data_IF_104037645653
#
_entry.id   IF_104037645653
#
_cell.length_a   1.000
_cell.length_b   1.000
_cell.length_c   1.000
_cell.angle_alpha   90.00
_cell.angle_beta   90.00
_cell.angle_gamma   90.00
#
_symmetry.space_group_name_H-M   'P 1'
#
loop_
_entity.id
_entity.type
_entity.pdbx_description
1 polymer ?
#
# COMPACT_ATOMS: atom_id res chain seq x y z
N UNK A 1 6.15 -2.86 29.40
CA UNK A 1 5.53 -3.00 28.44
C UNK A 1 5.94 -3.19 27.60
N UNK A 2 6.20 -4.81 26.80
CA UNK A 2 7.16 -4.49 25.54
C UNK A 2 6.11 -4.03 24.70
N UNK A 3 6.84 -2.67 24.41
CA UNK A 3 6.28 -2.46 22.94
C UNK A 3 6.81 -3.69 21.71
N UNK A 4 5.93 -4.12 21.02
CA UNK A 4 6.48 -5.40 19.98
C UNK A 4 7.30 -4.34 18.57
N UNK A 5 8.39 -4.42 18.97
CA UNK A 5 9.27 -4.05 17.60
C UNK A 5 9.28 -3.85 16.29
N UNK A 6 8.83 -3.13 15.42
CA UNK A 6 8.72 -2.93 14.20
C UNK A 6 9.48 -4.20 13.69
N UNK A 7 8.37 -4.85 12.94
CA UNK A 7 8.92 -5.86 11.65
C UNK A 7 9.47 -5.72 10.17
N UNK A 8 10.60 -4.65 9.94
CA UNK A 8 11.08 -4.32 8.55
C UNK A 8 10.88 -5.71 7.46
N UNK A 9 10.96 -6.74 7.41
CA UNK A 9 11.19 -7.81 6.61
C UNK A 9 10.31 -9.16 7.39
N UNK A 10 10.28 -10.22 6.90
CA UNK A 10 10.17 -11.58 7.41
C UNK A 10 9.83 -12.45 6.22
N UNK A 11 11.07 -13.51 6.24
CA UNK A 11 10.88 -14.52 5.21
C UNK A 11 9.08 -15.55 4.77
N UNK A 12 8.49 -15.57 6.22
CA UNK A 12 7.37 -16.48 6.27
C UNK A 12 6.12 -15.53 5.30
N UNK A 13 6.42 -14.03 4.75
CA UNK A 13 5.45 -13.17 4.50
C UNK A 13 5.84 -13.47 2.98
N UNK A 14 6.59 -14.19 2.65
CA UNK A 14 7.13 -14.39 1.06
C UNK A 14 7.00 -15.84 1.00
N UNK A 15 6.91 -16.44 1.59
CA UNK A 15 6.69 -18.52 1.56
C UNK A 15 5.98 -18.95 0.35
N UNK A 16 4.67 -18.24 0.29
CA UNK A 16 3.44 -18.70 -0.65
C UNK A 16 4.01 -18.12 -2.08
N UNK A 17 4.94 -17.14 -2.49
CA UNK A 17 5.24 -16.71 -3.17
C UNK A 17 6.15 -17.38 -3.83
N UNK A 18 7.54 -17.73 -2.69
CA UNK A 18 8.81 -18.52 -3.62
C UNK A 18 8.08 -19.74 -3.15
N UNK A 19 7.34 -20.41 -3.34
CA UNK A 19 6.54 -21.65 -3.44
C UNK A 19 5.61 -22.19 -4.88
N UNK A 20 5.15 -20.74 -5.05
CA UNK A 20 4.50 -21.13 -6.35
C UNK A 20 5.34 -20.83 -7.61
N UNK A 21 6.47 -20.44 -7.38
CA UNK A 21 7.90 -20.29 -8.10
C UNK A 21 8.46 -21.56 -8.42
N UNK A 22 8.31 -22.60 -7.33
CA UNK A 22 8.58 -23.89 -7.41
C UNK A 22 10.76 -23.77 -6.80
N UNK A 23 11.01 -22.42 -6.12
CA UNK A 23 12.29 -21.75 -5.56
C UNK A 23 12.10 -22.76 -4.22
N UNK A 24 13.37 -23.03 -3.46
CA UNK A 24 13.57 -23.68 -2.52
C UNK A 24 13.07 -22.10 -1.14
N UNK A 25 12.53 -22.89 0.32
CA UNK A 25 11.81 -21.53 1.47
C UNK A 25 13.08 -20.92 1.81
N UNK A 26 14.16 -21.31 1.71
CA UNK A 26 15.41 -20.29 2.13
C UNK A 26 15.55 -19.18 1.15
N UNK A 27 14.65 -19.31 -0.25
CA UNK A 27 14.91 -17.38 -1.49
C UNK A 27 14.09 -16.76 -0.94
N UNK A 28 12.78 -16.91 0.66
CA UNK A 28 12.06 -16.02 1.11
C UNK A 28 13.18 -14.86 2.09
N UNK A 29 14.35 -15.40 2.12
CA UNK A 29 15.00 -14.35 3.24
C UNK A 29 16.00 -13.74 2.30
N UNK A 30 16.16 -13.87 1.55
CA UNK A 30 17.68 -13.64 0.22
C UNK A 30 17.48 -12.03 0.13
N UNK A 31 16.41 -11.28 -0.17
CA UNK A 31 16.31 -10.03 -0.40
C UNK A 31 16.60 -9.40 1.53
N UNK A 32 16.37 -9.88 2.35
CA UNK A 32 15.86 -9.35 3.38
C UNK A 32 17.72 -9.84 4.13
N UNK A 33 18.18 -10.44 4.04
CA UNK A 33 19.74 -10.91 4.17
C UNK A 33 20.77 -10.30 3.45
N UNK A 34 20.73 -10.15 2.31
CA UNK A 34 21.52 -9.04 1.55
C UNK A 34 21.63 -7.50 1.93
N UNK A 35 20.45 -6.90 2.19
CA UNK A 35 20.44 -5.63 3.15
C UNK A 35 21.02 -5.95 5.05
N UNK A 36 20.70 -7.52 5.35
CA UNK A 36 20.76 -7.34 6.82
C UNK A 36 22.51 -7.20 6.89
N UNK A 37 23.05 -8.11 6.01
CA UNK A 37 24.66 -8.70 5.76
C UNK A 37 25.42 -7.43 5.62
N UNK A 38 24.93 -6.69 5.06
CA UNK A 38 25.37 -4.95 4.55
C UNK A 38 25.48 -3.79 5.44
N UNK A 39 24.22 -4.13 6.31
CA UNK A 39 23.91 -3.48 8.02
C UNK A 39 24.83 -4.24 8.67
N UNK A 40 25.53 -5.66 9.31
CA UNK A 40 26.26 -6.21 9.71
C UNK A 40 27.72 -5.08 9.39
N UNK A 41 27.98 -5.56 8.03
CA UNK A 41 29.52 -4.69 7.64
C UNK A 41 29.51 -3.41 8.03
N UNK A 42 28.90 -2.74 7.99
CA UNK A 42 28.74 -1.57 8.51
C UNK A 42 28.31 -0.85 9.96
N UNK A 43 28.56 -1.43 10.69
CA UNK A 43 28.21 -1.34 12.45
C UNK A 43 27.00 -0.68 12.43
N UNK A 44 25.88 -1.14 12.03
CA UNK A 44 24.30 -0.67 11.69
C UNK A 44 23.64 -1.43 12.68
N UNK A 45 24.33 -2.81 13.01
CA UNK A 45 23.36 -3.48 13.99
C UNK A 45 24.19 -3.32 15.66
N UNK A 46 23.03 -4.24 16.44
CA UNK A 46 22.82 -3.60 17.64
C UNK A 46 23.85 -5.05 18.74
N UNK A 47 25.04 -5.12 19.00
CA UNK A 47 26.05 -5.28 19.79
C UNK A 47 25.51 -6.36 20.45
N UNK A 48 24.20 -6.69 21.07
CA UNK A 48 23.31 -7.87 21.53
C UNK A 48 23.35 -8.78 20.98
N UNK A 49 22.83 -8.52 19.14
CA UNK A 49 22.86 -9.56 18.57
C UNK A 49 24.06 -10.27 18.17
N UNK A 50 25.16 -9.91 18.19
CA UNK A 50 26.52 -10.50 17.74
C UNK A 50 26.67 -11.21 19.40
N UNK A 51 26.20 -10.85 20.52
CA UNK A 51 27.07 -10.86 21.52
C UNK A 51 25.93 -12.28 21.62
N UNK A 52 24.57 -12.43 20.84
CA UNK A 52 23.70 -13.61 21.49
C UNK A 52 23.92 -15.18 20.21
N UNK A 53 24.78 -14.50 19.44
CA UNK A 53 25.13 -15.80 18.10
C UNK A 53 26.83 -15.76 17.75
N UNK A 54 27.57 -15.30 18.48
CA UNK A 54 29.07 -14.84 17.60
C UNK A 54 29.73 -15.88 17.15
N UNK A 55 29.11 -17.15 16.96
CA UNK A 55 29.81 -18.32 15.76
C UNK A 55 29.05 -17.86 14.54
N UNK A 56 28.10 -17.10 14.33
CA UNK A 56 27.20 -17.11 13.35
C UNK A 56 28.10 -15.86 12.88
N UNK A 57 28.31 -15.12 13.67
CA UNK A 57 28.85 -13.54 12.62
C UNK A 57 30.46 -13.75 12.39
N UNK A 58 30.89 -14.55 13.47
CA UNK A 58 32.13 -15.18 12.93
C UNK A 58 32.06 -15.72 11.79
N UNK A 59 31.23 -16.85 11.33
CA UNK A 59 30.76 -17.08 10.25
C UNK A 59 31.13 -16.63 9.04
N UNK A 60 30.16 -15.71 9.19
CA UNK A 60 29.29 -14.96 8.05
C UNK A 60 30.81 -13.47 7.89
N UNK A 61 31.47 -13.40 8.99
CA UNK A 61 32.78 -12.53 8.61
C UNK A 61 33.93 -13.11 7.85
N UNK A 62 33.85 -14.87 8.23
CA UNK A 62 34.83 -15.63 7.84
C UNK A 62 34.53 -15.69 6.02
N UNK A 63 33.38 -15.49 5.56
CA UNK A 63 32.70 -16.11 4.33
C UNK A 63 32.10 -17.12 3.94
N UNK A 64 31.87 -17.70 5.39
CA UNK A 64 31.72 -19.20 5.56
C UNK A 64 30.13 -19.00 5.04
N UNK A 65 29.36 -18.11 5.53
CA UNK A 65 27.56 -18.03 5.46
C UNK A 65 27.48 -16.96 4.31
N UNK A 66 26.26 -17.01 3.74
CA UNK A 66 25.88 -15.51 3.37
C UNK A 66 25.23 -14.67 4.43
N UNK A 67 24.45 -13.79 3.82
CA UNK A 67 23.77 -13.01 5.13
C UNK A 67 22.55 -13.35 5.08
N UNK A 68 21.92 -13.96 4.23
CA UNK A 68 20.53 -14.44 4.20
C UNK A 68 20.48 -15.97 5.22
N UNK A 69 21.66 -16.50 5.34
CA UNK A 69 21.73 -17.60 6.31
C UNK A 69 22.10 -16.98 7.46
N UNK A 70 22.58 -15.70 7.59
CA UNK A 70 22.73 -15.04 8.84
C UNK A 70 21.49 -15.07 9.49
N UNK A 71 20.66 -14.15 8.46
CA UNK A 71 19.25 -13.83 9.24
C UNK A 71 18.25 -15.09 9.66
N UNK A 72 18.73 -16.20 8.69
CA UNK A 72 17.99 -17.14 8.94
C UNK A 72 17.70 -18.06 10.84
N UNK A 73 19.51 -17.25 10.87
CA UNK A 73 19.36 -17.80 12.66
C UNK A 73 18.49 -16.89 13.64
N UNK A 74 17.50 -16.09 13.06
CA UNK A 74 17.14 -14.87 13.40
C UNK A 74 15.62 -15.10 12.99
N UNK A 75 15.15 -16.74 12.60
CA UNK A 75 13.65 -17.11 11.93
C UNK A 75 13.30 -15.92 10.72
N UNK A 76 14.35 -15.56 9.96
CA UNK A 76 14.08 -14.78 9.04
C UNK A 76 13.47 -13.59 8.81
N UNK A 77 13.64 -13.03 10.18
CA UNK A 77 13.42 -11.79 11.02
C UNK A 77 13.80 -10.82 11.30
N UNK A 78 13.89 -9.35 9.86
CA UNK A 78 14.41 -8.37 10.39
C UNK A 78 13.69 -7.05 11.14
N UNK A 79 14.15 -6.86 12.15
CA UNK A 79 13.12 -6.37 13.63
C UNK A 79 14.43 -5.17 13.48
N UNK A 80 13.51 -3.96 14.34
CA UNK A 80 13.73 -2.63 14.47
C UNK A 80 14.62 -2.86 15.88
N UNK A 81 14.91 -3.42 16.79
CA UNK A 81 15.79 -3.64 17.80
C UNK A 81 17.22 -4.90 17.50
N UNK A 82 17.13 -5.41 16.50
CA UNK A 82 18.77 -5.48 15.79
C UNK A 82 19.00 -4.86 15.38
N UNK A 83 19.06 -3.45 15.51
CA UNK A 83 19.70 -2.25 14.55
C UNK A 83 19.86 -1.51 15.52
N UNK A 84 21.37 -0.64 15.91
CA UNK A 84 21.56 0.42 16.75
C UNK A 84 20.29 1.63 16.28
N UNK A 85 20.37 2.90 16.63
CA UNK A 85 19.27 4.14 16.69
C UNK A 85 19.42 4.35 14.86
N UNK A 86 20.96 4.39 15.03
CA UNK A 86 21.35 5.01 13.06
C UNK A 86 20.33 4.02 12.61
N UNK A 87 21.22 2.45 12.43
CA UNK A 87 20.51 1.66 11.37
C UNK A 87 19.00 1.50 11.31
N UNK A 88 18.61 1.45 12.91
CA UNK A 88 16.64 1.50 13.12
C UNK A 88 16.31 2.77 12.26
N UNK A 89 16.74 3.88 12.08
CA UNK A 89 16.12 5.54 11.40
C UNK A 89 16.72 5.58 10.04
N UNK A 90 17.78 4.67 9.46
CA UNK A 90 17.33 4.36 8.17
C UNK A 90 16.92 3.36 7.77
N UNK A 91 16.82 2.28 8.34
CA UNK A 91 15.94 1.07 7.72
C UNK A 91 14.64 1.21 7.70
N UNK A 92 14.20 2.18 9.01
CA UNK A 92 13.14 2.46 9.26
C UNK A 92 12.16 3.59 7.26
N UNK A 93 13.45 4.35 6.93
CA UNK A 93 12.66 4.93 5.86
C UNK A 93 13.28 4.25 4.85
N UNK A 94 14.16 3.26 4.64
CA UNK A 94 14.21 2.67 3.55
C UNK A 94 13.90 1.96 2.82
N UNK A 95 13.80 0.89 4.07
CA UNK A 95 12.68 -0.69 3.75
C UNK A 95 11.07 -0.33 4.06
N UNK A 96 10.49 1.00 4.25
CA UNK A 96 9.23 0.87 4.53
C UNK A 96 8.43 0.32 2.93
N UNK A 97 8.19 -0.29 3.12
CA UNK A 97 7.03 -0.61 1.99
C UNK A 97 6.27 -0.09 1.06
N UNK A 98 5.72 0.80 1.53
CA UNK A 98 4.88 2.54 0.96
C UNK A 98 5.94 3.23 0.28
N UNK A 99 7.12 3.57 0.64
CA UNK A 99 7.55 4.69 0.29
C UNK A 99 9.12 4.81 0.35
N UNK A 100 9.74 3.55 0.86
CA UNK A 100 11.24 2.99 0.89
C UNK A 100 11.47 2.61 -0.87
N UNK A 101 12.64 2.77 -1.21
CA UNK A 101 12.88 2.64 -2.26
C UNK A 101 13.38 1.25 -2.00
N UNK A 102 14.29 0.54 -1.42
CA UNK A 102 15.04 -0.71 -1.35
C UNK A 102 14.21 -1.66 -2.20
N UNK A 103 12.92 -2.03 -2.43
CA UNK A 103 12.46 -2.85 -3.22
C UNK A 103 12.70 -2.53 -4.49
N UNK A 104 12.55 -1.32 -4.87
CA UNK A 104 12.40 -0.78 -6.26
C UNK A 104 14.79 -0.91 -6.57
N UNK A 105 15.13 -0.48 -5.66
CA UNK A 105 16.79 -0.65 -5.90
C UNK A 105 17.05 -1.93 -6.21
N UNK A 106 16.69 -2.78 -5.25
CA UNK A 106 16.52 -4.38 -5.17
C UNK A 106 16.34 -5.17 -6.63
N UNK A 107 14.96 -4.58 -7.40
CA UNK A 107 14.64 -5.32 -8.33
C UNK A 107 15.21 -4.94 -9.41
N UNK A 108 15.69 -3.47 -9.86
CA UNK A 108 16.59 -2.72 -10.90
C UNK A 108 18.02 -3.37 -10.75
N UNK A 109 18.37 -3.59 -9.06
CA UNK A 109 19.85 -3.72 -9.68
C UNK A 109 19.64 -5.43 -9.37
N UNK A 110 18.92 -6.60 -9.04
CA UNK A 110 19.04 -7.77 -8.33
C UNK A 110 18.01 -8.84 -9.94
N UNK A 111 16.92 -8.28 -9.71
CA UNK A 111 15.97 -8.90 -10.39
C UNK A 111 15.56 -8.57 -11.95
N UNK A 112 16.56 -8.12 -12.82
CA UNK A 112 16.51 -7.62 -14.20
C UNK A 112 16.61 -9.26 -15.04
N UNK A 113 15.63 -9.52 -15.89
CA UNK A 113 16.08 -10.72 -16.50
C UNK A 113 16.00 -11.85 -15.50
N UNK A 114 15.67 -12.02 -14.35
CA UNK A 114 15.08 -13.28 -13.62
C UNK A 114 13.81 -13.59 -13.98
N UNK A 115 13.11 -14.47 -13.79
CA UNK A 115 11.62 -15.09 -13.58
C UNK A 115 10.80 -14.01 -12.65
N UNK A 116 11.67 -13.89 -11.52
CA UNK A 116 10.76 -13.29 -10.36
C UNK A 116 11.98 -12.68 -9.19
N UNK A 117 11.92 -11.77 -8.39
CA UNK A 117 12.59 -11.69 -7.88
C UNK A 117 13.23 -12.36 -6.72
N UNK A 118 12.95 -13.43 -6.56
CA UNK A 118 13.13 -14.58 -5.58
C UNK A 118 14.41 -15.31 -6.20
N UNK A 119 14.60 -15.02 -7.52
CA UNK A 119 15.46 -16.19 -8.29
C UNK A 119 17.09 -15.32 -7.69
N UNK A 120 17.00 -14.13 -7.25
CA UNK A 120 17.95 -13.34 -7.24
C UNK A 120 19.07 -14.49 -6.17
N UNK A 121 20.23 -15.20 -6.47
CA UNK A 121 21.27 -15.61 -6.14
C UNK A 121 21.37 -15.09 -4.63
N UNK A 122 21.46 -15.97 -3.34
CA UNK A 122 22.47 -15.42 -2.12
C UNK A 122 23.70 -15.54 -2.19
N UNK A 123 24.41 -14.73 -2.72
CA UNK A 123 26.18 -15.07 -3.32
C UNK A 123 26.40 -13.88 -2.79
N UNK A 124 27.91 -13.80 -2.71
CA UNK A 124 28.99 -12.70 -2.30
C UNK A 124 28.67 -11.75 -3.07
N UNK A 125 28.95 -12.20 -4.64
CA UNK A 125 28.97 -11.41 -5.85
C UNK A 125 27.31 -10.72 -5.53
N UNK A 126 26.51 -11.31 -5.03
CA UNK A 126 25.21 -10.02 -5.35
C UNK A 126 25.28 -9.32 -4.58
N UNK A 127 25.40 -9.61 -2.94
CA UNK A 127 25.73 -8.80 -1.82
C UNK A 127 26.27 -7.66 -1.90
N UNK A 128 28.15 -7.93 -2.65
CA UNK A 128 28.73 -6.59 -3.17
C UNK A 128 28.51 -5.96 -3.77
N UNK A 129 27.33 -6.61 -4.60
CA UNK A 129 26.91 -5.61 -6.23
C UNK A 129 25.50 -4.78 -5.70
N UNK A 130 24.67 -5.28 -4.53
CA UNK A 130 23.52 -4.54 -3.99
C UNK A 130 24.30 -3.34 -2.69
N UNK A 131 25.26 -3.92 -2.09
CA UNK A 131 25.89 -3.05 -1.18
C UNK A 131 26.43 -1.32 -1.82
N UNK A 132 27.15 -1.50 -3.58
CA UNK A 132 27.18 -0.25 -3.69
C UNK A 132 25.98 0.23 -3.69
N UNK A 133 24.87 0.07 -3.72
CA UNK A 133 23.53 0.74 -4.04
C UNK A 133 23.07 1.41 -2.44
N UNK A 134 23.42 0.35 -1.43
CA UNK A 134 23.03 0.47 0.07
C UNK A 134 24.09 1.75 0.36
N UNK A 135 25.32 2.08 0.02
CA UNK A 135 26.23 2.54 0.39
C UNK A 135 26.28 3.92 0.22
N UNK A 136 25.22 4.30 -1.53
CA UNK A 136 24.97 5.46 -2.15
C UNK A 136 23.54 5.91 -1.27
N UNK A 137 22.99 5.39 -0.92
CA UNK A 137 21.37 5.62 -0.09
C UNK A 137 21.83 6.01 1.25
N UNK A 138 22.89 5.01 1.55
CA UNK A 138 22.92 5.33 3.48
C UNK A 138 23.59 6.88 3.66
N UNK A 139 24.72 6.96 2.38
CA UNK A 139 25.44 8.21 2.18
C UNK A 139 24.59 9.35 2.10
N UNK A 140 23.52 9.60 1.51
CA UNK A 140 22.92 9.93 1.00
C UNK A 140 22.02 10.80 2.56
N UNK A 141 21.22 9.88 2.87
CA UNK A 141 20.63 10.09 3.92
C UNK A 141 21.40 10.41 4.84
N UNK A 142 22.18 9.90 5.10
CA UNK A 142 23.22 10.21 6.35
C UNK A 142 23.51 11.88 6.59
N UNK A 143 23.32 12.60 5.47
CA UNK A 143 24.14 13.84 5.45
C UNK A 143 22.96 15.13 5.77
N UNK A 144 21.72 14.52 6.37
CA UNK A 144 20.61 14.72 6.72
C UNK A 144 20.13 14.97 7.86
N UNK A 145 20.92 13.64 8.76
CA UNK A 145 20.55 13.34 9.47
C UNK A 145 20.72 13.82 11.00
N UNK A 146 20.11 13.99 12.02
CA UNK A 146 20.37 14.14 13.15
C UNK A 146 20.01 13.42 14.16
N UNK A 147 21.10 12.68 14.63
CA UNK A 147 21.03 12.19 16.25
C UNK A 147 20.15 12.50 17.17
N UNK A 148 18.96 12.15 16.99
CA UNK A 148 17.66 12.13 17.70
C UNK A 148 16.59 12.89 17.02
N UNK A 149 16.42 13.00 16.16
CA UNK A 149 15.12 12.54 14.73
C UNK A 149 14.82 11.65 14.35
N UNK A 150 13.74 11.12 13.56
CA UNK A 150 13.22 10.00 12.58
C UNK A 150 14.38 10.46 11.44
N UNK A 151 15.05 9.91 10.70
CA UNK A 151 15.74 9.52 9.76
C UNK A 151 15.35 10.13 8.44
N UNK A 152 16.00 11.33 7.90
CA UNK A 152 15.36 12.02 6.80
C UNK A 152 15.15 11.32 5.58
N UNK A 153 14.19 11.62 4.67
CA UNK A 153 14.07 10.79 3.41
C UNK A 153 15.58 10.85 2.25
N UNK A 154 15.01 9.56 1.75
CA UNK A 154 16.78 9.72 0.80
C UNK A 154 16.47 10.22 -0.43
N UNK A 155 16.64 11.15 -1.38
CA UNK A 155 16.44 11.69 -2.45
C UNK A 155 16.71 10.74 -3.30
N UNK A 156 15.43 10.59 -4.23
CA UNK A 156 15.43 9.73 -5.43
C UNK A 156 14.97 8.18 -4.67
N UNK A 157 13.75 8.33 -4.17
CA UNK A 157 13.09 7.17 -3.60
C UNK A 157 11.45 7.93 -4.56
N UNK A 158 11.63 7.18 -5.61
CA UNK A 158 10.20 7.06 -6.40
C UNK A 158 9.54 6.63 -6.29
N UNK A 159 8.77 6.49 -5.05
CA UNK A 159 7.29 6.59 -5.24
C UNK A 159 6.79 7.70 -4.29
N UNK A 160 6.31 8.98 -4.12
CA UNK A 160 5.63 9.98 -2.81
C UNK A 160 4.87 9.03 -2.11
N UNK A 161 5.67 8.84 -0.86
CA UNK A 161 4.14 7.88 0.12
C UNK A 161 2.94 8.98 -0.32
N UNK A 162 2.05 8.52 -0.85
CA UNK A 162 0.64 9.23 -0.43
C UNK A 162 1.04 9.30 1.04
N UNK A 163 0.95 9.95 1.64
CA UNK A 163 0.48 10.82 3.55
C UNK A 163 -0.20 9.48 3.78
N UNK A 164 -0.25 9.46 5.17
CA UNK A 164 -1.41 8.22 5.68
C UNK A 164 -2.32 9.11 5.42
N UNK A 165 -3.50 8.54 5.69
CA UNK A 165 -4.92 9.26 4.99
C UNK A 165 -4.73 10.01 6.31
N UNK A 166 -5.57 11.35 5.90
CA UNK A 166 -5.49 12.42 7.79
C UNK A 166 -6.76 11.18 8.26
N UNK A 167 -6.87 11.30 9.66
CA UNK A 167 -7.83 10.82 10.53
C UNK A 167 -9.15 12.00 10.27
N UNK A 168 -8.79 13.54 10.05
CA UNK A 168 -9.44 14.68 10.43
C UNK A 168 -8.90 15.70 9.53
N UNK A 169 -9.46 16.53 8.75
CA UNK A 169 -8.88 17.69 7.96
C UNK A 169 -9.62 18.26 7.17
N UNK A 170 -9.49 19.71 6.58
CA UNK A 170 -10.18 20.30 5.59
C UNK A 170 -9.19 19.89 4.61
N UNK A 171 -10.06 19.38 3.71
CA UNK A 171 -9.64 18.93 2.42
C UNK A 171 -10.48 19.75 1.34
N UNK A 172 -10.05 19.73 -0.21
CA UNK A 172 -10.45 20.03 -1.07
C UNK A 172 -11.15 18.93 -1.90
N UNK A 173 -13.01 18.82 -2.13
CA UNK A 173 -13.56 18.11 -2.06
C UNK A 173 -14.06 18.64 -4.21
N UNK A 174 -14.20 17.24 -4.93
CA UNK A 174 -13.84 17.04 -6.13
C UNK A 174 -15.61 16.00 -6.27
N UNK A 175 -16.24 16.67 -7.02
CA UNK A 175 -17.92 15.60 -7.36
C UNK A 175 -17.52 15.20 -8.66
N UNK A 176 -17.60 13.90 -8.19
CA UNK A 176 -17.21 12.72 -8.96
C UNK A 176 -18.50 12.64 -9.81
N UNK A 177 -18.53 12.54 -11.33
CA UNK A 177 -19.92 12.49 -12.29
C UNK A 177 -19.93 10.79 -12.46
N UNK A 178 -18.52 10.10 -12.43
CA UNK A 178 -18.55 9.06 -13.04
C UNK A 178 -18.97 8.10 -11.73
N UNK A 179 -20.43 7.76 -11.29
CA UNK A 179 -20.80 7.22 -10.72
C UNK A 179 -20.62 7.10 -9.01
N UNK A 180 -20.25 6.25 -8.09
CA UNK A 180 -20.03 5.88 -6.64
C UNK A 180 -18.66 5.21 -6.59
N UNK A 181 -17.63 6.47 -6.16
CA UNK A 181 -15.94 5.86 -5.79
C UNK A 181 -16.35 5.50 -4.66
N UNK A 182 -15.25 4.23 -4.92
CA UNK A 182 -15.01 3.19 -3.55
C UNK A 182 -13.57 2.53 -3.68
N UNK A 183 -12.91 2.81 -2.11
CA UNK A 183 -11.86 1.76 -1.79
C UNK A 183 -11.73 0.39 -1.75
N UNK A 184 -10.61 -0.04 -2.43
CA UNK A 184 -9.51 0.34 -2.86
C UNK A 184 -10.07 0.58 -4.25
N UNK A 185 -9.17 1.82 -5.18
CA UNK A 185 -9.28 2.00 -6.40
C UNK A 185 -8.83 2.62 -7.38
N UNK A 186 -8.27 3.23 -8.60
CA UNK A 186 -7.76 3.85 -9.33
C UNK A 186 -8.80 4.22 -10.09
N UNK A 187 -9.07 6.07 -10.51
CA UNK A 187 -10.12 6.77 -10.85
C UNK A 187 -8.98 7.99 -12.00
N UNK A 188 -9.23 7.73 -13.45
CA UNK A 188 -8.95 8.58 -14.36
C UNK A 188 -10.29 9.45 -14.17
N UNK A 189 -9.63 11.08 -13.90
CA UNK A 189 -11.07 12.16 -13.59
C UNK A 189 -10.42 13.23 -14.87
N UNK A 190 -11.80 13.29 -15.31
CA UNK A 190 -11.43 14.66 -16.54
C UNK A 190 -12.34 15.47 -15.88
N UNK A 191 -11.64 17.02 -15.68
CA UNK A 191 -12.02 18.17 -14.84
C UNK A 191 -11.80 19.24 -16.01
N UNK A 192 -13.01 19.61 -16.04
CA UNK A 192 -13.00 20.46 -17.00
C UNK A 192 -14.12 22.22 -16.23
N UNK A 193 -14.65 21.87 -15.23
CA UNK A 193 -15.49 22.75 -14.51
C UNK A 193 -14.38 23.74 -13.78
N UNK A 194 -14.48 25.16 -13.36
CA UNK A 194 -13.39 25.89 -13.11
C UNK A 194 -13.83 26.00 -11.14
N UNK A 195 -14.77 25.39 -10.65
CA UNK A 195 -15.16 24.97 -9.16
C UNK A 195 -14.18 23.75 -8.88
N UNK A 196 -13.99 22.92 -9.75
CA UNK A 196 -13.50 21.47 -9.74
C UNK A 196 -11.85 22.18 -10.17
N UNK A 197 -11.69 22.83 -11.14
CA UNK A 197 -10.15 22.94 -10.82
C UNK A 197 -9.34 23.45 -10.07
N UNK A 198 -10.20 24.49 -9.33
CA UNK A 198 -9.79 25.11 -8.01
C UNK A 198 -9.65 24.00 -7.11
N UNK A 199 -10.33 22.80 -6.96
CA UNK A 199 -10.40 21.52 -5.90
C UNK A 199 -9.37 21.31 -6.18
N UNK A 200 -8.54 20.73 -7.52
CA UNK A 200 -7.47 20.09 -7.86
C UNK A 200 -6.23 20.71 -8.04
N UNK A 201 -6.28 22.27 -8.05
CA UNK A 201 -4.76 23.33 -7.89
C UNK A 201 -4.92 23.40 -6.14
N UNK A 202 -5.91 23.44 -4.95
CA UNK A 202 -5.67 23.44 -3.78
C UNK A 202 -5.39 21.87 -3.38
N UNK A 203 -5.57 20.99 -4.18
CA UNK A 203 -5.11 19.37 -3.63
C UNK A 203 -3.69 19.45 -4.58
N UNK A 204 -2.89 20.10 -5.47
CA UNK A 204 -1.92 20.03 -5.78
C UNK A 204 -0.91 21.17 -4.99
N UNK A 205 -1.66 21.80 -4.16
CA UNK A 205 -0.57 23.14 -3.05
C UNK A 205 -0.84 22.46 -1.89
N UNK A 206 -1.28 21.52 -1.68
CA UNK A 206 -1.17 20.88 -0.20
C UNK A 206 -0.68 19.33 -0.11
N UNK A 207 -1.10 18.63 0.66
CA UNK A 207 -0.52 16.86 0.95
C UNK A 207 -1.00 16.24 -0.44
N UNK A 208 -1.47 16.56 -1.27
CA UNK A 208 -2.30 15.60 -2.21
C UNK A 208 -3.81 14.94 -1.87
N UNK A 209 -4.30 15.62 -1.03
CA UNK A 209 -5.24 14.84 -0.91
C UNK A 209 -6.52 15.49 -1.31
N UNK A 210 -7.64 14.65 -1.91
CA UNK A 210 -8.82 14.90 -2.48
C UNK A 210 -9.92 14.16 -1.82
N UNK A 211 -11.26 15.07 -1.37
CA UNK A 211 -12.26 14.36 -1.31
C UNK A 211 -13.05 13.82 -2.75
N UNK A 212 -13.71 12.48 -3.08
CA UNK A 212 -14.14 12.06 -4.27
C UNK A 212 -15.59 12.06 -3.61
N UNK A 213 -16.84 13.22 -3.99
CA UNK A 213 -18.27 12.66 -3.83
C UNK A 213 -19.13 12.70 -4.85
N UNK A 214 -19.70 11.93 -4.62
CA UNK A 214 -21.19 11.68 -5.80
C UNK A 214 -22.58 12.26 -5.27
N UNK A 215 -22.75 12.86 -6.32
CA UNK A 215 -24.16 13.32 -6.31
C UNK A 215 -25.10 12.41 -5.87
N UNK A 216 -25.88 12.72 -4.83
CA UNK A 216 -26.88 11.91 -3.93
C UNK A 216 -28.29 11.35 -5.52
N UNK A 217 -28.60 11.92 -6.16
CA UNK A 217 -29.50 11.53 -7.59
C UNK A 217 -28.36 11.28 -8.26
N UNK A 218 -28.76 9.79 -9.29
CA UNK A 218 -28.68 9.56 -10.32
C UNK A 218 -29.25 10.51 -11.39
N UNK A 219 -27.91 10.89 -12.46
CA UNK A 219 -28.04 11.94 -13.47
C UNK A 219 -27.74 13.91 -12.70
N UNK A 220 -27.57 13.88 -11.92
CA UNK A 220 -27.66 15.03 -11.14
C UNK A 220 -26.93 16.26 -12.18
N UNK A 221 -27.14 17.26 -11.13
CA UNK A 221 -26.77 18.65 -12.29
C UNK A 221 -25.63 18.00 -12.88
N UNK A 222 -24.95 18.97 -13.75
CA UNK A 222 -24.20 19.65 -14.26
C UNK A 222 -23.16 20.52 -13.54
N UNK A 223 -23.91 21.31 -12.40
CA UNK A 223 -23.35 22.10 -11.36
C UNK A 223 -24.20 21.76 -10.10
N UNK A 224 -23.29 20.79 -9.38
CA UNK A 224 -23.93 20.61 -8.08
C UNK A 224 -23.05 21.27 -7.55
N UNK A 225 -24.53 21.33 -6.48
CA UNK A 225 -24.49 22.41 -5.13
C UNK A 225 -23.85 21.24 -3.88
N UNK A 226 -23.21 22.24 -2.52
CA UNK A 226 -23.07 21.11 -1.55
C UNK A 226 -23.96 20.07 -0.95
N UNK A 227 -25.08 20.83 -1.13
CA UNK A 227 -26.41 20.11 -0.90
C UNK A 227 -27.14 19.03 -1.52
N UNK A 228 -26.51 18.61 -3.05
CA UNK A 228 -26.67 17.96 -4.15
C UNK A 228 -25.61 16.70 -3.89
N UNK A 229 -24.44 16.77 -3.24
CA UNK A 229 -23.75 15.41 -2.96
C UNK A 229 -23.83 14.82 -1.68
N UNK A 230 -23.44 13.01 -1.72
CA UNK A 230 -23.51 12.56 -0.51
C UNK A 230 -22.53 13.33 0.66
N UNK A 231 -23.05 12.90 1.65
CA UNK A 231 -22.38 13.02 3.12
C UNK A 231 -21.11 12.19 3.55
N UNK A 232 -21.45 11.16 2.46
CA UNK A 232 -20.10 10.13 2.63
C UNK A 232 -19.81 10.35 1.34
N UNK A 233 -18.40 9.87 1.13
CA UNK A 233 -17.22 10.28 0.28
C UNK A 233 -16.25 9.07 0.01
N UNK A 234 -15.35 9.00 -0.62
CA UNK A 234 -13.58 8.48 -0.72
C UNK A 234 -12.47 9.43 -0.79
N UNK A 235 -11.98 9.52 0.48
CA UNK A 235 -10.50 9.97 0.29
C UNK A 235 -9.33 9.36 -0.86
N UNK A 236 -9.07 10.27 -1.57
CA UNK A 236 -8.03 9.97 -2.29
C UNK A 236 -6.98 10.66 -2.85
N UNK A 237 -6.00 10.02 -2.81
CA UNK A 237 -4.84 10.79 -3.22
C UNK A 237 -4.12 11.00 -4.63
N UNK A 238 -4.18 12.52 -5.09
CA UNK A 238 -3.71 12.37 -6.54
C UNK A 238 -2.18 11.97 -6.91
N UNK A 239 -2.42 11.18 -7.83
CA UNK A 239 -1.51 10.54 -8.26
C UNK A 239 -0.90 10.58 -9.47
N UNK A 240 -1.89 11.76 -10.15
CA UNK A 240 -1.49 12.43 -11.89
C UNK A 240 -1.88 13.95 -11.84
N UNK A 241 -1.96 14.51 -12.42
CA UNK A 241 -2.70 16.01 -12.99
C UNK A 241 -2.01 16.09 -14.27
N UNK A 242 -2.73 16.26 -15.23
CA UNK A 242 -1.99 16.54 -17.08
C UNK A 242 -3.11 17.51 -16.85
N UNK A 243 -2.54 18.16 -17.98
CA UNK A 243 -3.77 19.13 -19.01
C UNK A 243 -4.58 18.47 -20.16
N UNK A 244 -6.00 18.19 -20.27
CA UNK A 244 -6.55 17.54 -21.26
C UNK A 244 -5.98 18.02 -22.39
N UNK A 245 -5.68 17.26 -23.84
CA UNK A 245 -5.42 17.57 -24.79
C UNK A 245 -6.36 17.48 -25.40
N UNK A 246 -6.10 19.22 -26.42
CA UNK A 246 -7.17 20.01 -26.83
C UNK A 246 -8.36 20.49 -26.04
N UNK A 247 -8.09 20.62 -24.98
CA UNK A 247 -9.59 21.41 -24.24
C UNK A 247 -8.46 22.50 -23.27
N UNK A 248 -8.75 23.95 -23.52
CA UNK A 248 -8.11 24.96 -23.01
C UNK A 248 -8.67 25.00 -21.45
N UNK A 249 -7.88 24.96 -20.19
CA UNK A 249 -8.22 24.77 -19.06
C UNK A 249 -8.89 23.17 -18.28
N UNK A 250 -8.56 22.60 -19.23
CA UNK A 250 -9.34 20.83 -19.05
C UNK A 250 -8.19 20.49 -18.09
N UNK A 251 -8.61 19.40 -17.16
CA UNK A 251 -7.10 18.72 -16.59
C UNK A 251 -7.73 17.09 -16.38
N UNK A 252 -7.07 16.06 -16.89
CA UNK A 252 -7.03 14.45 -16.33
C UNK A 252 -6.37 14.66 -14.99
N UNK A 253 -6.80 14.13 -14.55
CA UNK A 253 -6.56 13.83 -12.57
C UNK A 253 -6.92 12.42 -12.35
N UNK A 254 -5.40 11.83 -12.51
CA UNK A 254 -5.40 10.28 -12.09
C UNK A 254 -5.61 10.38 -10.32
N UNK A 255 -6.05 9.37 -9.57
CA UNK A 255 -6.64 9.46 -8.02
C UNK A 255 -6.48 7.85 -7.40
N UNK A 256 -6.08 7.34 -6.75
CA UNK A 256 -5.90 6.31 -5.41
C UNK A 256 -6.76 6.43 -4.64
N UNK A 257 -7.75 6.02 -4.75
CA UNK A 257 -9.28 6.12 -3.46
C UNK A 257 -8.15 4.64 -2.39
N UNK A 258 -8.38 5.83 -1.27
CA UNK A 258 -7.84 5.12 -0.14
C UNK A 258 -9.10 4.90 0.86
N UNK A 259 -9.89 5.80 1.37
CA UNK A 259 -10.43 5.65 2.72
C UNK A 259 -11.83 5.97 2.76
N UNK A 260 -12.81 5.66 3.36
CA UNK A 260 -14.19 6.55 3.26
C UNK A 260 -14.08 7.72 4.38
N UNK A 261 -14.68 8.38 3.88
CA UNK A 261 -15.23 10.00 4.96
C UNK A 261 -16.26 10.42 4.96
N UNK A 262 -16.58 11.17 6.16
CA UNK A 262 -17.84 11.61 6.29
C UNK A 262 -17.62 13.37 6.19
N UNK A 263 -18.30 14.00 5.59
CA UNK A 263 -18.00 15.84 5.41
C UNK A 263 -19.46 15.84 6.84
N UNK A 264 -18.03 16.96 7.38
CA UNK A 264 -18.94 17.87 8.38
C UNK A 264 -19.28 19.34 8.33
N UNK A 265 -18.59 19.62 7.31
CA UNK A 265 -18.59 20.83 7.46
C UNK A 265 -18.31 21.26 6.08
N UNK A 266 -18.99 22.03 4.96
CA UNK A 266 -18.15 23.00 4.17
C UNK A 266 -17.74 24.23 3.73
N UNK A 267 -16.60 24.64 3.20
CA UNK A 267 -16.16 25.91 3.39
C UNK A 267 -16.13 26.53 1.93
N UNK A 268 -14.95 27.50 2.30
CA UNK A 268 -15.09 28.53 0.22
C UNK A 268 -14.58 27.26 -0.12
N UNK A 269 -14.70 27.77 -1.40
CA UNK A 269 -13.24 27.17 -2.56
C UNK A 269 -13.17 25.31 -2.92
N UNK A 270 -14.71 25.13 -2.59
CA UNK A 270 -15.02 23.31 -2.73
C UNK A 270 -13.63 22.68 -1.78
N UNK A 271 -13.68 23.38 -0.65
CA UNK A 271 -13.18 22.55 0.79
C UNK A 271 -14.24 22.15 1.79
N UNK A 272 -13.94 21.21 2.23
CA UNK A 272 -14.54 20.75 3.50
C UNK A 272 -14.10 20.28 4.76
N UNK A 273 -14.45 20.35 5.99
CA UNK A 273 -13.74 19.56 6.86
C UNK A 273 -14.59 18.27 7.38
N UNK A 274 -13.80 17.47 7.14
CA UNK A 274 -14.02 15.98 6.85
C UNK A 274 -13.55 14.86 7.64
N UNK A 275 -13.77 13.76 8.47
CA UNK A 275 -13.44 12.91 9.49
C UNK A 275 -13.39 11.23 8.46
N UNK A 276 -12.32 11.03 8.98
CA UNK A 276 -12.44 9.19 8.04
C UNK A 276 -13.22 8.27 8.83
N UNK A 277 -13.67 8.10 8.19
CA UNK A 277 -14.98 6.62 8.80
C UNK A 277 -14.09 5.29 9.13
N UNK A 278 -13.89 4.32 10.31
CA UNK A 278 -13.77 4.03 10.84
C UNK A 278 -13.79 2.88 9.92
N UNK A 279 -12.66 1.55 9.89
CA UNK A 279 -13.22 -0.17 9.05
C UNK A 279 -13.80 -0.23 10.34
N UNK A 280 -14.79 -0.91 10.65
CA UNK A 280 -15.27 -2.04 11.57
C UNK A 280 -14.22 -3.66 11.29
N UNK A 281 -14.34 -3.87 12.72
CA UNK A 281 -13.29 -4.91 12.89
C UNK A 281 -14.37 -6.77 12.81
N UNK A 282 -13.99 -7.72 12.40
CA UNK A 282 -14.39 -8.06 12.37
C UNK A 282 -14.67 -9.56 13.87
N UNK A 283 -16.56 -9.29 14.11
CA UNK A 283 -16.85 -10.06 15.12
C UNK A 283 -17.15 -11.44 14.54
N UNK A 284 -17.53 -12.34 15.47
CA UNK A 284 -17.68 -13.88 15.73
C UNK A 284 -18.69 -13.74 14.55
N UNK A 285 -19.86 -13.07 14.84
CA UNK A 285 -21.17 -13.21 13.88
C UNK A 285 -21.06 -13.10 12.07
N UNK A 286 -19.58 -12.18 12.19
CA UNK A 286 -19.18 -11.85 10.64
C UNK A 286 -18.36 -13.06 9.94
N UNK A 287 -17.82 -14.36 11.01
CA UNK A 287 -17.35 -15.13 10.39
C UNK A 287 -18.12 -16.07 9.32
N UNK A 288 -18.61 -16.91 9.12
CA UNK A 288 -19.76 -17.50 8.85
C UNK A 288 -19.71 -16.49 7.50
N UNK A 289 -19.70 -15.38 7.41
CA UNK A 289 -20.80 -14.75 5.80
C UNK A 289 -18.99 -14.67 5.31
N UNK A 290 -18.59 -13.79 5.87
CA UNK A 290 -16.99 -13.56 5.30
C UNK A 290 -16.42 -14.62 5.09
N UNK A 291 -16.40 -16.23 5.50
CA UNK A 291 -16.33 -17.57 4.96
C UNK A 291 -17.03 -17.82 3.70
N UNK A 292 -18.20 -17.61 3.68
CA UNK A 292 -18.96 -17.65 2.82
C UNK A 292 -18.53 -16.81 1.27
N UNK A 293 -18.31 -15.45 1.38
CA UNK A 293 -17.67 -14.81 0.56
C UNK A 293 -16.55 -14.89 -0.27
N UNK A 294 -15.52 -15.61 0.62
CA UNK A 294 -14.47 -16.29 0.21
C UNK A 294 -14.22 -17.14 -0.53
N UNK A 295 -15.13 -18.16 -0.41
CA UNK A 295 -15.90 -19.42 -1.12
C UNK A 295 -16.05 -18.77 -2.81
N UNK A 296 -17.53 -18.15 -2.36
CA UNK A 296 -17.94 -17.20 -4.09
C UNK A 296 -16.24 -16.79 -4.78
N UNK A 297 -15.25 -16.58 -4.11
CA UNK A 297 -14.49 -15.34 -4.73
C UNK A 297 -13.18 -16.58 -5.15
N UNK A 298 -13.40 -17.64 -4.08
CA UNK A 298 -12.26 -19.09 -5.38
C UNK A 298 -13.18 -19.51 -6.03
N UNK A 299 -14.30 -19.74 -6.26
CA UNK A 299 -14.73 -19.98 -7.58
C UNK A 299 -14.84 -18.93 -8.87
N UNK A 300 -15.34 -17.46 -8.28
CA UNK A 300 -14.83 -16.47 -9.24
C UNK A 300 -13.10 -16.75 -9.65
N UNK A 301 -12.23 -17.07 -8.97
CA UNK A 301 -11.04 -16.70 -9.62
C UNK A 301 -10.60 -18.23 -10.13
N UNK A 302 -11.14 -18.88 -10.17
CA UNK A 302 -11.21 -20.42 -10.70
C UNK A 302 -12.06 -19.88 -12.08
N UNK A 303 -13.29 -19.16 -12.25
CA UNK A 303 -13.71 -18.84 -13.48
C UNK A 303 -12.95 -18.25 -14.49
N UNK A 304 -12.15 -17.40 -13.44
CA UNK A 304 -11.38 -16.17 -14.94
C UNK A 304 -10.27 -17.01 -15.30
N UNK A 305 -9.80 -17.43 -14.20
CA UNK A 305 -8.53 -18.35 -14.76
C UNK A 305 -9.06 -19.59 -16.16
N UNK A 306 -10.00 -19.94 -15.88
CA UNK A 306 -10.48 -20.53 -17.19
C UNK A 306 -10.26 -19.96 -18.19
N UNK A 307 -11.31 -18.31 -18.11
CA UNK A 307 -11.21 -17.70 -19.17
C UNK A 307 -10.15 -17.08 -20.35
N UNK A 308 -8.87 -16.78 -19.33
CA UNK A 308 -7.69 -16.37 -19.58
C UNK A 308 -8.25 -14.41 -18.91
N UNK A 309 -9.15 -14.42 -18.03
CA UNK A 309 -9.49 -12.98 -17.58
C UNK A 309 -8.71 -12.35 -16.25
N UNK A 310 -7.96 -11.23 -16.01
CA UNK A 310 -7.45 -10.53 -15.69
C UNK A 310 -8.15 -10.95 -13.91
N UNK A 311 -7.26 -11.67 -12.93
CA UNK A 311 -7.74 -11.31 -11.85
C UNK A 311 -7.96 -10.49 -11.15
N UNK A 312 -6.90 -8.93 -11.27
CA UNK A 312 -7.46 -8.41 -10.69
C UNK A 312 -7.48 -8.05 -8.97
N UNK A 313 -7.51 -6.85 -8.55
CA UNK A 313 -8.03 -7.81 -6.83
C UNK A 313 -8.11 -8.69 -6.04
N UNK A 314 -9.25 -9.64 -7.14
CA UNK A 314 -9.39 -11.15 -6.56
C UNK A 314 -8.69 -11.85 -6.18
N UNK A 315 -7.08 -11.53 -6.48
CA UNK A 315 -5.95 -12.10 -6.39
C UNK A 315 -5.30 -12.11 -5.19
N UNK A 316 -5.79 -10.73 -4.59
CA UNK A 316 -5.71 -10.56 -2.89
C UNK A 316 -6.08 -11.09 -2.23
N UNK A 317 -7.58 -11.09 -1.92
CA UNK A 317 -8.98 -11.95 -1.46
C UNK A 317 -8.20 -12.81 -0.22
N UNK A 318 -7.31 -13.58 -0.65
CA UNK A 318 -6.86 -14.95 0.07
C UNK A 318 -6.04 -14.30 1.42
N UNK A 319 -5.23 -12.96 0.99
CA UNK A 319 -4.51 -12.15 2.15
C UNK A 319 -5.13 -11.17 3.29
N UNK A 320 -6.33 -10.85 2.36
CA UNK A 320 -6.91 -9.59 3.11
C UNK A 320 -8.80 -10.30 4.14
N UNK A 321 -8.88 -9.67 4.77
CA UNK A 321 -9.85 -10.09 5.97
C UNK A 321 -10.63 -8.41 5.92
N UNK A 322 -11.52 -8.80 6.55
CA UNK A 322 -12.72 -7.78 6.86
C UNK A 322 -13.72 -6.99 5.79
N UNK A 323 -13.56 -5.88 6.28
CA UNK A 323 -13.58 -4.53 5.09
C UNK A 323 -12.55 -4.56 4.17
N UNK A 324 -11.56 -5.00 3.94
CA UNK A 324 -10.10 -5.09 3.04
C UNK A 324 -10.73 -5.87 1.92
N UNK A 325 -11.94 -6.94 2.12
CA UNK A 325 -11.61 -8.07 1.79
C UNK A 325 -13.05 -7.87 0.72
N UNK A 326 -14.04 -7.51 1.38
CA UNK A 326 -15.18 -6.75 0.79
C UNK A 326 -14.95 -6.22 0.02
N UNK A 327 -13.96 -4.38 0.38
CA UNK A 327 -13.97 -3.79 -0.38
C UNK A 327 -13.63 -4.31 -1.87
N UNK A 328 -12.42 -4.79 -1.89
CA UNK A 328 -11.59 -5.78 -2.78
C UNK A 328 -12.27 -6.26 -3.95
N UNK A 329 -12.72 -7.10 -3.54
CA UNK A 329 -13.88 -7.68 -4.44
C UNK A 329 -15.09 -7.03 -5.30
N UNK A 330 -15.70 -5.52 -3.69
CA UNK A 330 -16.36 -5.37 -4.20
C UNK A 330 -15.95 -4.13 -5.84
N UNK A 331 -14.46 -4.00 -6.09
CA UNK A 331 -14.06 -3.39 -6.69
C UNK A 331 -14.42 -3.73 -7.79
N UNK A 332 -13.97 -5.40 -8.23
CA UNK A 332 -13.92 -6.40 -9.36
C UNK A 332 -15.18 -6.88 -9.77
N UNK A 333 -16.23 -6.76 -9.04
CA UNK A 333 -17.52 -6.91 -9.09
C UNK A 333 -18.46 -5.64 -9.81
N UNK A 334 -19.32 -6.32 -11.08
CA UNK A 334 -20.14 -4.66 -12.00
C UNK A 334 -21.24 -4.75 -11.06
N UNK A 335 -21.00 -3.79 -9.88
CA UNK A 335 -22.37 -3.39 -9.24
C UNK A 335 -22.65 -2.34 -9.90
N UNK A 336 -24.17 -2.53 -9.77
CA UNK A 336 -25.20 -1.21 -10.00
C UNK A 336 -24.49 0.14 -8.93
N UNK A 337 -25.12 1.65 -9.39
CA UNK A 337 -24.89 2.62 -8.56
C UNK A 337 -25.37 2.68 -7.49
N UNK A 338 -26.78 2.28 -6.85
CA UNK A 338 -27.12 1.54 -5.78
C UNK A 338 -26.49 0.65 -4.90
N UNK A 339 -25.59 -0.37 -5.23
CA UNK A 339 -24.73 -0.97 -4.74
C UNK A 339 -23.46 -1.08 -4.22
N UNK A 340 -22.97 0.24 -5.17
CA UNK A 340 -21.91 0.84 -4.61
C UNK A 340 -22.12 1.74 -3.91
N UNK A 341 -23.18 2.49 -3.76
CA UNK A 341 -23.85 3.71 -2.60
C UNK A 341 -23.91 2.84 -1.50
N UNK A 342 -24.53 1.80 -1.17
CA UNK A 342 -25.03 0.87 0.40
C UNK A 342 -23.20 0.36 0.21
N UNK A 343 -22.74 -0.11 -0.49
CA UNK A 343 -21.24 0.00 -0.13
C UNK A 343 -20.45 0.99 0.47
N UNK A 344 -20.45 2.31 0.11
CA UNK A 344 -19.91 3.11 0.37
C UNK A 344 -20.75 3.37 2.16
N UNK A 345 -22.09 3.54 2.15
CA UNK A 345 -22.52 4.09 3.18
C UNK A 345 -22.40 2.94 4.33
N UNK A 346 -22.95 1.87 4.30
CA UNK A 346 -22.93 0.82 5.14
C UNK A 346 -21.96 0.49 6.50
N UNK A 347 -22.21 0.98 7.24
CA UNK A 347 -21.34 1.07 8.54
C UNK A 347 -21.04 -0.28 9.03
N UNK A 348 -21.45 -1.29 8.70
CA UNK A 348 -21.33 -2.45 9.29
C UNK A 348 -20.75 -3.68 8.06
N UNK A 349 -20.10 -4.53 8.33
CA UNK A 349 -19.62 -5.98 7.97
C UNK A 349 -20.55 -6.93 7.32
N UNK A 350 -21.69 -7.03 8.17
CA UNK A 350 -22.58 -7.95 7.31
C UNK A 350 -23.49 -7.42 6.09
N UNK A 351 -23.77 -5.87 6.18
CA UNK A 351 -24.60 -5.79 5.32
C UNK A 351 -23.65 -5.58 4.24
N UNK A 352 -22.40 -5.20 4.31
CA UNK A 352 -21.12 -5.36 2.85
C UNK A 352 -21.25 -6.68 2.43
N UNK A 353 -20.98 -7.38 3.36
CA UNK A 353 -20.76 -9.18 3.30
C UNK A 353 -22.21 -9.89 2.43
N UNK A 354 -23.19 -9.23 2.54
CA UNK A 354 -24.65 -10.05 1.93
C UNK A 354 -24.34 -9.34 0.92
N UNK A 355 -24.30 -7.89 0.43
CA UNK A 355 -24.50 -7.19 -1.04
C UNK A 355 -23.54 -8.47 -1.84
N UNK A 356 -22.36 -8.21 -1.27
CA UNK A 356 -20.98 -8.74 -1.88
C UNK A 356 -21.24 -10.29 -2.24
N UNK A 357 -21.65 -10.80 -1.60
CA UNK A 357 -22.00 -12.54 -1.64
C UNK A 357 -23.06 -12.49 -2.83
N UNK A 358 -24.35 -11.77 -2.76
CA UNK A 358 -25.24 -11.64 -3.77
C UNK A 358 -24.76 -11.38 -4.72
N UNK A 359 -23.91 -10.09 -4.99
CA UNK A 359 -23.18 -9.57 -6.33
C UNK A 359 -22.54 -11.08 -6.90
N UNK A 360 -21.74 -11.82 -6.02
CA UNK A 360 -21.01 -12.76 -6.40
C UNK A 360 -21.70 -14.21 -7.48
N UNK A 361 -22.89 -14.22 -6.69
CA UNK A 361 -23.89 -15.34 -6.84
C UNK A 361 -24.43 -14.72 -8.39
N UNK A 362 -24.61 -13.85 -8.78
CA UNK A 362 -25.09 -13.36 -9.85
C UNK A 362 -23.93 -13.11 -11.50
N UNK A 363 -22.96 -13.10 -10.48
CA UNK A 363 -21.94 -13.39 -11.88
C UNK A 363 -21.32 -14.86 -11.93
N UNK A 364 -21.87 -15.98 -11.33
CA UNK A 364 -21.92 -17.26 -11.99
C UNK A 364 -22.94 -17.57 -13.33
#
# INVERSE_FOLDING_TARGET
MSSRARIFDKAAFHLDSVRAHGLDDHQAVVHAGLYFGWAVERGLVAEWLEARTPEAFAAYRAREISGGELLARWDGALLEDMFTDEGAAFAAVYLDHQSGSFLDDYLRTMARGLPSEYHVEDSRENHERLAVVLDERYTTWRRGWDPGAPGPRVPGATRTRAPAPPERGRIPILPVTQGIALPPGALSIQVRRPGSVVAIEAARAGDGWLGLVSPAQPGGSSDPTPGDLLQIGVLASVTQIAESPGVPGGLDVGVCCRARIQIEAWGEGWCADVVRLPEPEPTSGDAALLEAVRHGVGEALRSRRRAGEPLGLLALAPTLSGAALLDAVAAELGLSREERLLMLEAPDLMTRAQLVRAALERGR
#
